data_IF_321832699537
#
_entry.id   IF_321832699537
#
_cell.length_a   1.000
_cell.length_b   1.000
_cell.length_c   1.000
_cell.angle_alpha   90.00
_cell.angle_beta   90.00
_cell.angle_gamma   90.00
#
_symmetry.space_group_name_H-M   'P 1'
#
loop_
_entity.id
_entity.type
_entity.pdbx_description
1 polymer ?
#
# COMPACT_ATOMS: atom_id res chain seq x y z
N UNK A 1 -4.77 26.68 -35.08
CA UNK A 1 -5.45 24.72 -35.97
C UNK A 1 -4.12 24.28 -35.27
N UNK A 2 -4.15 23.30 -33.77
CA UNK A 2 -3.72 22.79 -33.33
C UNK A 2 -3.43 20.90 -34.15
N UNK A 3 -2.27 20.77 -34.87
CA UNK A 3 -2.50 19.67 -35.24
C UNK A 3 -2.40 18.64 -34.21
N UNK A 4 -3.26 17.88 -34.00
CA UNK A 4 -3.15 16.70 -33.67
C UNK A 4 -2.22 15.70 -34.23
N UNK A 5 -1.27 15.78 -33.00
CA UNK A 5 0.05 14.71 -33.72
C UNK A 5 -0.62 13.63 -33.70
N UNK A 6 -0.80 12.30 -34.77
CA UNK A 6 -1.22 11.29 -34.62
C UNK A 6 -0.04 10.31 -33.58
N UNK A 7 0.15 10.15 -32.77
CA UNK A 7 0.82 9.39 -32.21
C UNK A 7 0.57 7.94 -32.86
N UNK A 8 1.91 6.91 -33.79
CA UNK A 8 1.74 5.72 -33.73
C UNK A 8 1.70 4.92 -32.16
N UNK A 9 0.87 3.71 -32.13
CA UNK A 9 1.53 2.50 -31.54
C UNK A 9 3.21 2.59 -30.87
N UNK A 10 3.42 2.03 -31.82
CA UNK A 10 5.13 2.43 -31.46
C UNK A 10 5.73 3.50 -31.33
N UNK A 11 5.08 4.79 -31.56
CA UNK A 11 5.56 5.94 -30.64
C UNK A 11 5.10 6.59 -28.95
N UNK A 12 3.97 5.59 -28.78
CA UNK A 12 3.24 5.95 -27.44
C UNK A 12 4.37 4.48 -26.90
N UNK A 13 4.40 3.47 -26.98
CA UNK A 13 4.76 2.08 -26.29
C UNK A 13 6.59 3.35 -26.15
N UNK A 14 7.25 3.90 -27.01
CA UNK A 14 8.87 3.94 -26.84
C UNK A 14 8.29 5.37 -25.98
N UNK A 15 7.61 6.26 -25.88
CA UNK A 15 7.55 7.17 -24.91
C UNK A 15 7.13 6.49 -23.60
N UNK A 16 5.90 5.48 -23.48
CA UNK A 16 5.99 5.30 -22.36
C UNK A 16 7.10 4.55 -21.53
N UNK A 17 7.39 3.43 -22.50
CA UNK A 17 8.80 2.79 -21.54
C UNK A 17 10.11 3.83 -21.61
N UNK A 18 10.17 5.03 -22.06
CA UNK A 18 11.47 5.95 -21.86
C UNK A 18 10.89 7.14 -20.38
N UNK A 19 9.69 7.25 -20.39
CA UNK A 19 8.38 7.67 -19.53
C UNK A 19 8.91 7.33 -17.80
N UNK A 20 8.77 5.54 -17.98
CA UNK A 20 8.63 5.08 -16.89
C UNK A 20 10.34 4.65 -16.42
N UNK A 21 11.10 4.43 -17.44
CA UNK A 21 12.39 4.52 -17.19
C UNK A 21 12.70 5.62 -16.17
N UNK A 22 12.70 7.03 -16.48
CA UNK A 22 13.23 8.19 -16.31
C UNK A 22 12.48 8.34 -14.94
N UNK A 23 11.11 7.91 -14.60
CA UNK A 23 10.35 8.02 -13.39
C UNK A 23 11.07 7.15 -12.05
N UNK A 24 11.63 5.96 -12.42
CA UNK A 24 12.07 5.32 -11.49
C UNK A 24 13.45 5.43 -11.38
N UNK A 25 14.24 5.34 -12.50
CA UNK A 25 15.64 6.53 -12.00
C UNK A 25 15.61 7.51 -10.96
N UNK A 26 14.55 8.50 -11.18
CA UNK A 26 14.83 9.85 -10.40
C UNK A 26 14.20 9.33 -9.28
N UNK A 27 12.62 8.62 -9.04
CA UNK A 27 12.29 7.85 -7.64
C UNK A 27 13.98 7.82 -6.64
N UNK A 28 14.67 6.96 -7.36
CA UNK A 28 16.07 6.34 -6.77
C UNK A 28 16.52 6.96 -6.41
N UNK A 29 17.44 8.08 -6.67
CA UNK A 29 17.84 8.97 -6.74
C UNK A 29 17.38 10.13 -5.92
N UNK A 30 15.94 10.35 -5.77
CA UNK A 30 15.10 11.10 -4.48
C UNK A 30 15.16 10.80 -3.51
N UNK A 31 15.12 9.09 -3.42
CA UNK A 31 15.28 8.15 -2.15
C UNK A 31 16.98 8.45 -1.37
N UNK A 32 18.08 8.18 -2.56
CA UNK A 32 19.28 8.59 -2.06
C UNK A 32 19.52 10.01 -1.41
N UNK A 33 19.20 10.84 -2.39
CA UNK A 33 19.68 12.21 -1.94
C UNK A 33 18.87 12.51 -0.81
N UNK A 34 17.49 11.76 -0.52
CA UNK A 34 16.13 12.24 0.81
C UNK A 34 17.29 11.42 1.95
N UNK A 35 17.62 10.27 1.71
CA UNK A 35 18.16 9.74 3.09
C UNK A 35 19.88 10.84 3.49
N UNK A 36 20.65 10.75 2.79
CA UNK A 36 22.04 11.67 2.86
C UNK A 36 21.51 12.79 3.58
N UNK A 37 20.74 13.42 3.14
CA UNK A 37 19.93 14.95 3.46
C UNK A 37 19.53 13.94 4.70
N UNK A 38 18.58 13.60 5.05
CA UNK A 38 18.35 12.78 6.29
C UNK A 38 19.35 12.59 7.15
N UNK A 39 20.33 12.40 6.77
CA UNK A 39 21.79 12.13 7.75
C UNK A 39 22.83 13.48 8.49
N UNK A 40 22.32 14.21 7.10
CA UNK A 40 22.73 15.64 7.21
C UNK A 40 21.83 17.00 7.99
N UNK A 41 20.76 16.85 8.27
CA UNK A 41 19.92 17.77 8.78
C UNK A 41 19.69 17.23 10.12
N UNK A 42 19.09 18.22 11.20
CA UNK A 42 19.12 18.22 12.55
C UNK A 42 17.48 18.15 12.48
N UNK A 43 16.88 17.41 13.35
CA UNK A 43 15.33 17.55 13.92
C UNK A 43 15.13 18.72 14.22
N UNK A 44 13.64 19.19 13.01
CA UNK A 44 13.20 20.35 13.34
C UNK A 44 13.48 21.20 12.21
N UNK A 45 15.20 20.72 11.20
CA UNK A 45 15.53 21.41 10.41
C UNK A 45 14.67 21.80 9.00
N UNK A 46 15.09 23.14 8.30
CA UNK A 46 14.23 23.23 7.08
C UNK A 46 15.07 24.24 6.12
N UNK A 47 15.62 23.24 5.00
CA UNK A 47 16.36 24.25 4.09
C UNK A 47 15.64 24.39 3.10
N UNK A 48 15.98 25.41 2.03
CA UNK A 48 15.37 26.32 1.17
C UNK A 48 16.15 25.71 -0.13
N UNK A 49 15.32 25.40 -1.05
CA UNK A 49 16.05 24.55 -2.20
C UNK A 49 16.12 25.72 -3.17
N UNK A 50 16.89 26.41 -4.14
CA UNK A 50 16.76 27.13 -4.66
C UNK A 50 17.60 27.70 -6.07
N UNK A 51 17.18 27.74 -7.25
CA UNK A 51 18.22 28.24 -8.16
C UNK A 51 19.74 28.69 -7.98
N UNK A 52 20.45 28.63 -9.11
CA UNK A 52 21.65 29.22 -9.24
C UNK A 52 21.85 30.89 -9.28
N UNK A 53 20.49 31.25 -9.84
CA UNK A 53 19.96 32.83 -9.96
C UNK A 53 19.15 32.85 -8.39
N UNK A 54 19.31 32.42 -7.76
CA UNK A 54 18.57 32.68 -6.44
C UNK A 54 17.15 32.44 -6.19
N UNK A 55 16.48 31.87 -7.11
CA UNK A 55 14.84 31.91 -7.36
C UNK A 55 14.87 30.72 -6.28
N UNK A 56 13.56 30.37 -5.60
CA UNK A 56 13.33 29.63 -4.25
C UNK A 56 12.29 28.40 -5.18
N UNK A 57 12.37 27.07 -4.80
CA UNK A 57 11.78 26.00 -5.48
C UNK A 57 10.91 25.65 -4.43
N UNK A 58 11.54 25.63 -3.08
CA UNK A 58 10.99 24.77 -2.26
C UNK A 58 11.93 24.76 -1.06
N UNK A 59 11.51 23.85 -0.07
CA UNK A 59 12.22 23.19 1.24
C UNK A 59 11.81 21.57 1.63
N UNK A 60 12.97 21.54 1.95
CA UNK A 60 12.92 19.97 3.03
C UNK A 60 12.78 20.48 4.11
N UNK A 61 12.00 19.34 5.09
CA UNK A 61 11.83 19.86 6.22
C UNK A 61 12.28 18.22 7.06
N UNK A 62 12.99 18.11 7.76
CA UNK A 62 12.75 16.66 9.03
C UNK A 62 12.04 17.38 9.84
N UNK A 63 10.77 16.88 9.85
CA UNK A 63 9.85 17.05 10.83
C UNK A 63 9.99 15.89 12.20
N UNK A 64 9.83 16.50 13.53
CA UNK A 64 10.00 15.57 14.11
C UNK A 64 8.13 14.81 14.66
N UNK A 65 8.31 14.17 14.51
CA UNK A 65 6.74 13.74 14.54
C UNK A 65 6.82 13.64 16.01
N UNK A 66 4.99 13.38 16.55
CA UNK A 66 4.92 13.73 17.77
C UNK A 66 5.48 12.07 18.03
N UNK A 67 5.99 11.86 19.62
CA UNK A 67 6.21 10.66 20.39
C UNK A 67 4.83 9.65 20.34
N UNK A 68 5.36 8.77 19.65
CA UNK A 68 3.92 7.61 19.55
C UNK A 68 4.51 6.75 21.11
N UNK A 69 3.33 6.66 21.68
CA UNK A 69 3.40 5.44 22.54
C UNK A 69 3.56 4.61 22.54
N UNK A 70 4.43 3.26 22.17
CA UNK A 70 4.05 1.67 21.36
C UNK A 70 4.48 1.11 22.57
N UNK A 71 3.74 -0.08 22.46
CA UNK A 71 3.04 -0.58 23.84
C UNK A 71 4.70 -1.74 23.88
N UNK A 72 5.42 -2.02 25.03
CA UNK A 72 6.56 -2.52 24.23
C UNK A 72 6.29 -3.66 25.31
N UNK A 73 5.53 -4.02 26.22
CA UNK A 73 5.16 -5.16 27.18
C UNK A 73 3.55 -4.97 27.15
N UNK A 74 2.67 -5.97 26.85
CA UNK A 74 1.21 -6.03 26.94
C UNK A 74 1.20 -6.02 28.37
N UNK A 75 1.78 -7.28 28.74
CA UNK A 75 1.29 -8.08 30.17
C UNK A 75 1.46 -7.10 30.91
N UNK A 76 2.75 -6.47 31.39
CA UNK A 76 2.97 -5.43 32.18
C UNK A 76 2.06 -4.39 32.22
N UNK A 77 1.60 -3.90 31.14
CA UNK A 77 0.66 -2.63 30.78
C UNK A 77 -0.50 -2.97 31.35
N UNK A 78 -1.37 -4.59 31.08
CA UNK A 78 -2.15 -5.15 31.68
C UNK A 78 -2.12 -5.18 32.49
N UNK A 79 -0.96 -5.52 34.10
CA UNK A 79 -1.54 -5.62 35.61
C UNK A 79 -1.20 -4.53 36.00
N UNK A 80 -0.62 -3.18 35.38
CA UNK A 80 -0.44 -1.65 36.09
C UNK A 80 -2.16 -1.10 35.59
N UNK A 81 -2.64 -1.59 34.40
CA UNK A 81 -4.00 -0.82 34.18
C UNK A 81 -4.98 -1.55 35.09
N UNK A 82 -5.50 -2.81 35.06
CA UNK A 82 -6.10 -3.73 36.11
C UNK A 82 -5.84 -3.24 37.74
N UNK A 83 -5.11 -2.69 38.43
CA UNK A 83 -4.57 -1.49 39.35
C UNK A 83 -4.71 -0.09 39.37
N UNK A 84 -4.39 0.62 38.80
CA UNK A 84 -4.54 1.48 38.21
C UNK A 84 -6.21 1.71 38.18
N UNK A 85 -6.98 1.37 37.46
CA UNK A 85 -8.20 1.47 36.80
C UNK A 85 -9.18 0.41 36.94
N UNK A 86 -9.33 0.02 38.74
CA UNK A 86 -10.28 -1.55 38.61
C UNK A 86 -11.65 -1.43 38.32
N UNK A 87 -12.54 -0.43 38.67
CA UNK A 87 -13.65 -0.20 38.22
C UNK A 87 -13.98 0.20 36.80
N UNK A 88 -12.82 0.75 35.81
CA UNK A 88 -12.78 0.27 34.38
C UNK A 88 -12.87 -0.78 33.16
N UNK A 89 -12.23 -1.71 34.32
CA UNK A 89 -12.09 -3.02 33.99
C UNK A 89 -13.33 -3.67 33.42
N UNK A 90 -14.02 -4.37 32.11
CA UNK A 90 -14.96 -4.98 31.81
C UNK A 90 -15.06 -6.27 32.20
N UNK A 91 -15.48 -7.48 32.74
CA UNK A 91 -15.37 -8.47 33.23
C UNK A 91 -16.70 -8.99 32.01
N UNK A 92 -15.87 -9.76 30.84
CA UNK A 92 -16.91 -10.45 29.78
C UNK A 92 -16.82 -12.24 30.31
N UNK A 93 -18.34 -12.45 30.28
CA UNK A 93 -18.48 -13.86 30.47
C UNK A 93 -18.25 -14.68 28.83
N UNK A 94 -17.15 -15.53 28.55
CA UNK A 94 -17.04 -16.22 27.76
C UNK A 94 -17.50 -17.07 27.78
N UNK A 95 -17.96 -18.18 26.68
CA UNK A 95 -18.28 -19.37 26.67
C UNK A 95 -17.20 -20.48 26.20
N UNK A 96 -17.08 -20.96 27.26
CA UNK A 96 -15.81 -22.03 27.28
C UNK A 96 -16.26 -23.17 25.86
N UNK A 97 -15.83 -24.45 26.11
CA UNK A 97 -16.08 -25.22 25.13
C UNK A 97 -17.28 -25.72 24.72
N UNK A 98 -18.13 -24.75 23.69
CA UNK A 98 -18.95 -24.95 23.00
C UNK A 98 -19.32 -26.21 22.86
N UNK A 99 -18.79 -26.90 22.46
CA UNK A 99 -19.82 -28.88 22.50
C UNK A 99 -19.84 -29.07 23.85
N UNK A 100 -19.22 -28.67 25.29
CA UNK A 100 -19.75 -29.20 25.95
C UNK A 100 -21.19 -28.19 26.86
N UNK A 101 -20.62 -26.61 26.37
CA UNK A 101 -21.89 -26.00 26.69
C UNK A 101 -23.52 -26.43 26.16
N UNK A 102 -22.79 -26.85 24.22
CA UNK A 102 -24.10 -27.07 23.68
C UNK A 102 -24.51 -28.65 23.97
N UNK A 103 -23.67 -29.44 24.72
CA UNK A 103 -24.39 -30.44 25.47
C UNK A 103 -25.34 -30.27 26.37
N UNK A 104 -24.48 -29.19 27.39
CA UNK A 104 -25.64 -29.40 28.43
C UNK A 104 -26.79 -28.06 28.04
N UNK A 105 -27.12 -27.53 27.02
CA UNK A 105 -27.82 -26.73 26.65
C UNK A 105 -29.09 -27.43 25.60
N UNK A 106 -28.68 -28.83 25.17
CA UNK A 106 -29.76 -30.03 24.72
C UNK A 106 -30.14 -30.84 25.57
N UNK A 107 -29.07 -31.67 26.56
CA UNK A 107 -29.44 -32.27 27.60
C UNK A 107 -30.36 -31.24 28.73
N UNK A 108 -30.77 -29.81 29.25
CA UNK A 108 -31.37 -29.28 29.61
C UNK A 108 -32.34 -29.22 28.74
N UNK A 109 -32.57 -29.50 27.66
CA UNK A 109 -34.17 -29.10 26.85
C UNK A 109 -34.25 -27.56 26.30
N UNK A 110 -33.09 -26.92 26.65
CA UNK A 110 -33.31 -25.29 26.31
C UNK A 110 -33.18 -24.95 24.37
N UNK A 111 -33.70 -26.07 24.21
CA UNK A 111 -33.53 -26.01 22.71
C UNK A 111 -34.40 -24.39 21.89
N UNK A 112 -34.64 -24.10 22.82
CA UNK A 112 -35.36 -22.11 22.65
C UNK A 112 -34.08 -21.45 22.48
N UNK A 113 -32.63 -21.76 23.78
CA UNK A 113 -31.55 -20.95 22.67
C UNK A 113 -30.67 -21.45 21.83
N UNK A 114 -31.11 -22.18 21.14
CA UNK A 114 -30.48 -23.04 19.89
C UNK A 114 -30.84 -22.12 18.56
N UNK A 115 -30.69 -21.73 18.19
CA UNK A 115 -30.48 -21.60 16.58
C UNK A 115 -29.59 -22.45 15.61
N UNK A 116 -30.58 -23.37 14.67
CA UNK A 116 -29.66 -24.13 13.74
C UNK A 116 -29.77 -22.85 12.02
N UNK A 117 -28.65 -22.73 11.93
CA UNK A 117 -28.27 -21.98 11.05
C UNK A 117 -27.29 -23.27 9.82
N UNK A 118 -28.08 -23.59 8.66
CA UNK A 118 -27.69 -23.42 7.44
C UNK A 118 -26.79 -22.66 6.98
N UNK A 119 -25.04 -21.95 6.79
CA UNK A 119 -24.29 -21.29 6.35
C UNK A 119 -23.69 -22.29 5.24
N UNK A 120 -23.86 -21.17 4.33
CA UNK A 120 -22.87 -21.33 2.97
C UNK A 120 -21.78 -21.03 3.23
N UNK A 121 -20.56 -22.19 3.60
CA UNK A 121 -19.06 -21.62 3.26
C UNK A 121 -18.50 -20.67 2.49
N UNK A 122 -17.77 -19.95 2.71
CA UNK A 122 -17.33 -18.99 1.97
C UNK A 122 -16.23 -19.42 0.74
N UNK A 123 -15.52 -20.59 1.02
CA UNK A 123 -15.04 -21.04 0.39
C UNK A 123 -16.06 -21.80 -1.05
N UNK A 124 -17.65 -21.80 -0.72
CA UNK A 124 -17.73 -22.49 -2.12
C UNK A 124 -18.46 -20.99 -2.97
N UNK A 125 -18.04 -20.00 -2.38
CA UNK A 125 -18.00 -18.64 -3.21
C UNK A 125 -16.58 -18.41 -4.00
N UNK A 126 -15.55 -19.15 -3.53
CA UNK A 126 -14.41 -19.20 -4.40
C UNK A 126 -14.66 -20.59 -5.62
N UNK A 127 -15.34 -21.13 -5.15
CA UNK A 127 -15.53 -22.44 -6.05
C UNK A 127 -16.67 -21.66 -7.07
N UNK A 128 -17.53 -20.95 -6.86
CA UNK A 128 -18.30 -20.48 -7.83
C UNK A 128 -18.41 -19.52 -9.11
N UNK A 129 -17.07 -18.79 -8.22
CA UNK A 129 -16.46 -17.76 -9.18
C UNK A 129 -15.64 -18.59 -10.39
N UNK A 130 -14.89 -19.29 -9.80
CA UNK A 130 -14.14 -20.47 -10.40
C UNK A 130 -14.56 -21.40 -11.57
N UNK A 131 -15.89 -21.30 -11.42
CA UNK A 131 -16.96 -21.72 -12.39
C UNK A 131 -17.41 -21.25 -13.05
N UNK A 132 -18.17 -19.77 -12.45
CA UNK A 132 -18.20 -18.83 -13.67
C UNK A 132 -17.28 -18.38 -14.74
N UNK A 133 -15.73 -18.16 -13.71
CA UNK A 133 -14.71 -17.69 -14.94
C UNK A 133 -14.33 -18.82 -16.59
N UNK A 134 -15.35 -20.52 -15.91
CA UNK A 134 -14.49 -21.56 -16.99
C UNK A 134 -15.71 -21.47 -17.84
N UNK A 135 -16.69 -20.68 -17.65
CA UNK A 135 -18.17 -20.37 -18.30
C UNK A 135 -19.57 -21.55 -18.13
N UNK A 136 -19.64 -21.84 -16.50
CA UNK A 136 -20.57 -21.97 -16.07
C UNK A 136 -21.63 -20.73 -15.79
N UNK A 137 -22.65 -21.09 -16.02
CA UNK A 137 -23.97 -19.98 -15.50
C UNK A 137 -23.66 -20.36 -14.12
N UNK A 138 -23.89 -19.56 -13.21
CA UNK A 138 -23.80 -19.45 -11.89
C UNK A 138 -24.77 -18.11 -11.44
N UNK A 139 -25.83 -18.57 -11.02
CA UNK A 139 -26.61 -17.49 -10.10
C UNK A 139 -25.85 -16.70 -9.26
N UNK A 140 -26.11 -15.66 -9.51
CA UNK A 140 -25.43 -14.55 -8.60
C UNK A 140 -23.97 -13.73 -9.20
N UNK A 141 -23.55 -14.46 -10.17
CA UNK A 141 -22.20 -14.07 -10.39
C UNK A 141 -22.09 -13.50 -11.89
N UNK A 142 -22.13 -12.72 -11.99
CA UNK A 142 -21.49 -11.55 -13.46
C UNK A 142 -20.19 -11.59 -13.29
N UNK A 143 -19.94 -12.56 -14.49
CA UNK A 143 -18.21 -12.55 -15.34
C UNK A 143 -18.14 -11.40 -16.47
N UNK A 144 -17.48 -9.94 -15.54
CA UNK A 144 -16.97 -8.99 -16.55
C UNK A 144 -15.66 -8.96 -16.78
N UNK A 145 -15.14 -8.74 -18.03
CA UNK A 145 -14.05 -8.52 -18.50
C UNK A 145 -13.08 -7.48 -17.85
N UNK A 146 -12.03 -8.11 -17.09
CA UNK A 146 -10.97 -6.77 -16.56
C UNK A 146 -10.90 -5.58 -17.21
N UNK A 147 -11.03 -4.14 -16.72
CA UNK A 147 -10.35 -3.26 -17.80
C UNK A 147 -8.48 -3.65 -17.74
N UNK A 148 -8.91 -3.12 -19.83
CA UNK A 148 -7.66 -3.18 -20.13
C UNK A 148 -6.46 -2.51 -19.58
N UNK A 149 -5.42 -2.58 -19.31
CA UNK A 149 -4.34 -2.39 -18.39
C UNK A 149 -2.87 -1.85 -19.18
N UNK A 150 -2.64 -0.60 -19.79
CA UNK A 150 -1.10 -0.55 -19.96
C UNK A 150 0.05 -1.01 -18.88
N UNK A 151 0.96 -2.07 -19.11
CA UNK A 151 1.64 -2.17 -18.64
C UNK A 151 2.88 -1.73 -19.42
N UNK A 152 3.98 -1.47 -18.50
CA UNK A 152 5.12 -1.30 -19.28
C UNK A 152 6.80 -1.56 -18.48
N UNK A 153 7.44 -2.55 -19.49
CA UNK A 153 9.11 -3.01 -18.82
C UNK A 153 9.73 -2.66 -19.21
N UNK A 154 10.87 -1.76 -18.52
CA UNK A 154 11.66 -1.45 -19.33
C UNK A 154 13.06 -2.74 -19.96
N UNK A 155 13.66 -2.39 -20.42
CA UNK A 155 14.94 -2.92 -20.84
C UNK A 155 16.34 -2.10 -20.81
N UNK A 156 17.24 -2.84 -20.35
CA UNK A 156 18.55 -2.06 -20.17
C UNK A 156 18.60 -1.27 -21.28
N UNK A 157 18.72 -1.34 -22.30
CA UNK A 157 18.37 -0.15 -23.74
C UNK A 157 17.82 1.14 -23.33
N UNK A 158 16.75 0.97 -22.54
CA UNK A 158 15.67 1.94 -22.19
C UNK A 158 17.05 2.85 -21.35
N UNK A 159 17.18 2.52 -20.47
CA UNK A 159 18.82 2.98 -19.58
C UNK A 159 19.74 3.90 -20.51
N UNK A 160 19.99 3.17 -21.39
CA UNK A 160 20.51 4.36 -21.97
C UNK A 160 20.48 5.36 -23.01
N UNK A 161 19.40 5.35 -23.40
CA UNK A 161 18.28 6.14 -23.95
C UNK A 161 18.09 7.12 -23.02
N UNK A 162 17.72 6.76 -21.84
CA UNK A 162 17.41 7.99 -20.77
C UNK A 162 18.84 8.62 -20.53
N UNK A 163 19.51 7.82 -20.37
CA UNK A 163 21.20 8.16 -19.56
C UNK A 163 21.60 9.68 -20.57
N UNK A 164 21.81 9.06 -22.39
CA UNK A 164 21.98 9.99 -22.74
C UNK A 164 21.28 11.38 -23.03
N UNK A 165 19.48 11.24 -22.84
CA UNK A 165 18.96 12.45 -23.11
C UNK A 165 19.32 13.13 -21.73
N UNK A 166 19.72 12.75 -20.59
CA UNK A 166 20.20 13.28 -19.19
C UNK A 166 21.38 13.73 -19.42
N UNK A 167 22.44 13.59 -20.26
CA UNK A 167 23.49 14.12 -20.02
C UNK A 167 23.49 15.69 -20.89
N UNK A 168 22.50 15.90 -21.23
CA UNK A 168 22.09 17.47 -21.75
C UNK A 168 21.48 18.66 -20.36
N UNK A 169 21.66 18.07 -19.41
CA UNK A 169 20.99 18.98 -18.44
C UNK A 169 21.52 20.01 -17.78
N UNK A 170 20.71 20.94 -17.69
CA UNK A 170 21.85 22.14 -16.76
C UNK A 170 22.00 22.08 -15.66
N UNK A 171 20.93 21.04 -14.96
CA UNK A 171 21.12 20.56 -13.32
C UNK A 171 21.33 19.42 -13.47
N UNK A 172 22.46 18.61 -12.83
CA UNK A 172 22.80 17.24 -12.32
C UNK A 172 21.62 16.72 -11.80
N UNK A 173 21.05 15.77 -12.10
CA UNK A 173 19.55 15.31 -11.15
C UNK A 173 19.66 13.95 -11.12
N UNK A 174 20.66 13.10 -12.08
CA UNK A 174 21.48 11.92 -11.58
C UNK A 174 22.88 11.86 -11.56
N UNK A 175 23.50 11.12 -10.72
CA UNK A 175 24.86 10.94 -10.66
C UNK A 175 25.35 9.78 -11.53
N UNK A 176 24.73 9.89 -13.19
CA UNK A 176 25.41 9.16 -14.02
C UNK A 176 25.34 9.94 -15.05
N UNK A 177 25.40 10.78 -14.88
CA UNK A 177 25.50 12.21 -15.83
C UNK A 177 26.91 12.32 -16.26
N UNK A 178 28.01 11.28 -15.44
CA UNK A 178 29.20 11.54 -16.19
C UNK A 178 29.98 10.46 -16.62
#
# INVERSE_FOLDING_TARGET
MTEIQAWTNADLAYKIVLLKTLADLVLEEFKQAKAIMGEQIARGDSIAARTLDDRKLGKVTKSDPKPEAVVKDRDALDAWLRVEFPDKIETRVELGRLDEVLAVLIDAGRQDLIGQVEVVPDHLVGVAKAAALKGREVPGIEVVPGKPVVSARAELAAHYVVRELLSGAQVPLLGIEA
#
